data_IF_150266277480
#
_entry.id   IF_150266277480
#
_cell.length_a   1.000
_cell.length_b   1.000
_cell.length_c   1.000
_cell.angle_alpha   90.00
_cell.angle_beta   90.00
_cell.angle_gamma   90.00
#
_symmetry.space_group_name_H-M   'P 1'
#
loop_
_entity.id
_entity.type
_entity.pdbx_description
1 polymer ?
#
# COMPACT_ATOMS: atom_id res chain seq x y z
N UNK A 1 36.97 -5.50 3.11
CA UNK A 1 36.91 -4.07 3.52
C UNK A 1 37.16 -3.77 4.67
N UNK A 2 37.85 -2.86 5.05
CA UNK A 2 38.59 -2.34 6.42
C UNK A 2 37.88 -1.18 6.64
N UNK A 3 37.03 -1.50 8.13
CA UNK A 3 36.11 -0.13 8.79
C UNK A 3 36.54 0.41 9.98
N UNK A 4 36.71 1.36 9.78
CA UNK A 4 37.53 2.44 11.01
C UNK A 4 35.84 2.75 11.82
N UNK A 5 36.06 2.92 13.20
CA UNK A 5 35.23 3.15 14.25
C UNK A 5 35.26 4.45 13.81
N UNK A 6 34.76 4.97 13.97
CA UNK A 6 33.72 6.81 13.84
C UNK A 6 32.97 7.13 14.89
N UNK A 7 32.14 6.11 15.72
CA UNK A 7 31.49 6.52 16.47
C UNK A 7 31.13 5.58 17.67
N UNK A 8 31.53 4.42 17.55
CA UNK A 8 31.43 3.20 18.67
C UNK A 8 33.10 2.94 19.12
N UNK A 9 32.75 2.18 20.52
CA UNK A 9 34.41 1.88 20.83
C UNK A 9 34.48 0.26 20.77
N UNK A 10 35.22 -0.02 20.52
CA UNK A 10 35.47 -1.93 20.92
C UNK A 10 35.54 -2.53 22.53
N UNK A 11 34.56 -3.22 22.24
CA UNK A 11 34.27 -4.18 23.59
C UNK A 11 33.17 -3.44 24.04
N UNK A 12 32.39 -2.20 23.94
CA UNK A 12 31.50 -1.32 24.21
C UNK A 12 30.46 -1.85 23.38
N UNK A 13 29.00 -1.83 23.95
CA UNK A 13 27.56 -1.65 22.99
C UNK A 13 27.59 -0.93 22.29
N UNK A 14 27.17 -0.84 20.64
CA UNK A 14 26.87 0.20 20.38
C UNK A 14 25.69 1.26 20.42
N UNK A 15 25.17 1.13 22.01
CA UNK A 15 24.29 1.89 22.49
C UNK A 15 24.87 2.99 23.74
N UNK A 16 26.06 2.56 23.64
CA UNK A 16 26.88 3.39 25.07
C UNK A 16 26.48 4.80 24.73
N UNK A 17 26.09 5.34 25.81
CA UNK A 17 25.72 6.54 25.88
C UNK A 17 24.59 7.05 25.05
N UNK A 18 23.69 6.17 25.00
CA UNK A 18 22.56 6.71 24.13
C UNK A 18 21.18 6.16 25.26
N UNK A 19 20.57 6.99 25.40
CA UNK A 19 19.71 6.74 26.96
C UNK A 19 18.18 6.38 25.92
N UNK A 20 17.89 5.37 26.33
CA UNK A 20 16.21 5.17 25.69
C UNK A 20 15.69 5.23 27.23
N UNK A 21 13.84 5.22 26.70
CA UNK A 21 12.99 5.76 27.28
C UNK A 21 11.76 4.85 26.48
N UNK A 22 10.51 4.42 27.46
CA UNK A 22 9.62 3.67 27.02
C UNK A 22 8.29 4.61 27.08
N UNK A 23 7.93 4.60 25.70
CA UNK A 23 6.42 5.35 25.28
C UNK A 23 5.45 4.51 24.91
N UNK A 24 4.24 5.31 24.72
CA UNK A 24 2.94 4.27 24.07
C UNK A 24 2.83 4.94 22.78
N UNK A 25 2.56 4.34 21.13
CA UNK A 25 2.23 4.52 20.33
C UNK A 25 0.69 4.11 20.36
N UNK A 26 -0.16 5.16 19.56
CA UNK A 26 -1.27 5.27 19.56
C UNK A 26 -2.06 5.24 18.46
N UNK A 27 -2.42 5.01 17.74
CA UNK A 27 -3.76 5.86 16.69
C UNK A 27 -5.00 5.94 17.16
N UNK A 28 -6.44 6.85 17.09
CA UNK A 28 -7.06 7.22 17.42
C UNK A 28 -7.84 7.70 16.05
N UNK A 29 -9.42 7.00 15.97
CA UNK A 29 -10.33 7.88 14.92
C UNK A 29 -10.69 8.92 15.44
N UNK A 30 -11.31 9.87 14.98
CA UNK A 30 -11.83 11.43 14.99
C UNK A 30 -13.25 11.17 16.17
N UNK A 31 -13.93 9.86 16.77
CA UNK A 31 -14.63 9.28 17.27
C UNK A 31 -14.05 9.13 18.70
N UNK A 32 -12.70 9.24 18.59
CA UNK A 32 -12.02 8.74 19.83
C UNK A 32 -11.90 7.29 19.95
N UNK A 33 -12.19 6.24 19.37
CA UNK A 33 -12.12 5.21 19.19
C UNK A 33 -10.28 4.45 18.61
N UNK A 34 -10.25 3.85 19.67
CA UNK A 34 -8.60 3.76 19.63
C UNK A 34 -8.37 2.20 18.14
N UNK A 35 -7.94 2.57 17.06
CA UNK A 35 -7.41 1.86 16.24
C UNK A 35 -6.25 0.51 16.17
N UNK A 36 -5.24 1.64 17.43
CA UNK A 36 -3.89 0.85 17.33
C UNK A 36 -3.50 1.37 19.19
N UNK A 37 -2.85 0.60 19.81
CA UNK A 37 -2.24 0.96 21.15
C UNK A 37 -0.87 0.16 20.83
N UNK A 38 0.27 0.20 21.45
CA UNK A 38 1.05 -0.46 21.57
C UNK A 38 2.05 0.34 22.87
N UNK A 39 2.16 -0.16 24.20
CA UNK A 39 2.86 0.50 25.34
C UNK A 39 3.80 -0.24 25.68
N UNK A 40 5.03 0.51 25.91
CA UNK A 40 5.82 0.19 26.75
C UNK A 40 7.19 -0.12 25.31
N UNK A 41 6.65 0.88 24.21
CA UNK A 41 7.83 1.04 22.85
C UNK A 41 8.79 1.49 23.85
N UNK A 42 10.09 0.90 23.12
CA UNK A 42 11.20 1.26 23.89
C UNK A 42 12.19 2.09 22.56
N UNK A 43 12.46 2.92 22.97
CA UNK A 43 13.07 4.38 21.96
C UNK A 43 14.53 5.06 22.09
N UNK A 44 14.91 5.49 21.51
CA UNK A 44 16.06 6.81 22.43
C UNK A 44 15.73 7.70 22.89
N UNK A 45 15.81 8.34 23.70
CA UNK A 45 15.16 9.21 24.43
C UNK A 45 15.24 10.46 23.70
N UNK A 46 15.72 11.17 22.67
CA UNK A 46 15.65 12.11 21.42
C UNK A 46 15.21 11.78 20.76
N UNK A 47 13.90 10.76 20.61
CA UNK A 47 13.09 10.35 19.61
C UNK A 47 11.91 11.21 19.52
N UNK A 48 11.81 12.30 18.47
CA UNK A 48 10.02 12.04 18.32
C UNK A 48 9.21 11.31 18.69
N UNK A 49 8.18 12.00 19.16
CA UNK A 49 6.65 10.66 19.82
C UNK A 49 6.55 10.53 17.77
N UNK A 50 6.66 11.41 16.88
CA UNK A 50 6.46 11.17 15.30
C UNK A 50 7.29 9.90 15.35
N UNK A 51 8.23 10.33 15.14
CA UNK A 51 9.05 9.08 15.12
C UNK A 51 9.29 7.68 15.55
N UNK A 52 8.59 8.14 17.28
CA UNK A 52 8.31 6.48 17.89
C UNK A 52 7.16 5.87 17.38
N UNK A 53 6.34 6.57 16.90
CA UNK A 53 4.90 6.27 16.59
C UNK A 53 5.17 5.59 14.92
N UNK A 54 5.75 6.19 14.55
CA UNK A 54 6.01 5.40 12.63
C UNK A 54 7.11 4.18 12.71
N UNK A 55 7.97 4.47 13.68
CA UNK A 55 8.54 3.02 13.67
C UNK A 55 7.86 1.67 14.24
N UNK A 56 7.07 2.29 15.52
CA UNK A 56 6.10 1.29 15.89
C UNK A 56 5.01 0.47 15.57
N UNK A 57 4.34 1.77 14.46
CA UNK A 57 3.16 1.35 14.00
C UNK A 57 3.55 1.06 12.60
N UNK A 58 4.30 0.74 12.05
CA UNK A 58 4.88 0.67 10.35
C UNK A 58 5.84 -0.37 10.13
N UNK A 59 6.95 -0.50 11.01
CA UNK A 59 8.44 -0.90 11.03
C UNK A 59 8.62 -2.17 11.91
N UNK A 60 7.46 -2.41 13.22
CA UNK A 60 7.90 -3.30 14.16
C UNK A 60 7.37 -4.11 13.77
N UNK A 61 8.19 -5.92 13.75
CA UNK A 61 7.45 -6.66 13.38
C UNK A 61 5.69 -7.40 14.39
N UNK A 62 4.87 -7.36 13.66
CA UNK A 62 3.89 -7.15 15.25
C UNK A 62 3.83 -8.66 15.95
N UNK A 63 4.05 -9.43 14.99
CA UNK A 63 3.66 -10.95 15.66
C UNK A 63 4.58 -11.87 14.83
N UNK A 64 4.48 -13.15 15.78
CA UNK A 64 5.30 -13.90 15.21
C UNK A 64 6.35 -14.04 16.13
N UNK A 65 7.23 -13.07 16.46
CA UNK A 65 8.34 -13.30 17.19
C UNK A 65 8.68 -14.05 18.36
N UNK A 66 9.62 -14.76 18.24
CA UNK A 66 9.88 -16.09 19.56
C UNK A 66 10.26 -15.33 20.65
N UNK A 67 9.44 -15.53 21.93
CA UNK A 67 9.93 -15.21 23.10
C UNK A 67 10.86 -15.02 23.92
N UNK A 68 11.46 -16.87 23.31
CA UNK A 68 12.56 -17.31 23.55
C UNK A 68 13.53 -17.59 22.14
N UNK A 69 14.55 -17.16 22.32
CA UNK A 69 15.88 -17.24 20.58
C UNK A 69 17.01 -17.89 21.53
N UNK A 70 17.33 -19.24 20.51
CA UNK A 70 19.17 -19.85 21.14
C UNK A 70 19.30 -19.66 19.43
N UNK A 71 20.78 -19.77 19.92
CA UNK A 71 21.58 -19.20 18.37
C UNK A 71 21.56 -20.31 17.43
N UNK A 72 21.73 -20.37 16.41
CA UNK A 72 22.41 -21.82 15.62
C UNK A 72 23.71 -21.82 15.24
N UNK A 73 24.67 -21.99 15.65
CA UNK A 73 25.90 -22.54 15.44
C UNK A 73 26.30 -22.31 13.75
N UNK A 74 27.20 -21.60 13.27
CA UNK A 74 27.34 -22.34 11.81
C UNK A 74 29.14 -21.86 11.68
N UNK A 75 29.20 -22.74 11.26
CA UNK A 75 30.70 -22.64 10.81
C UNK A 75 31.20 -21.53 9.70
N UNK A 76 32.32 -21.08 10.32
CA UNK A 76 33.25 -19.91 9.43
C UNK A 76 32.19 -18.77 9.77
N UNK A 77 31.46 -18.46 10.61
CA UNK A 77 30.77 -17.27 10.56
C UNK A 77 31.23 -16.72 12.46
N UNK A 78 31.29 -15.85 12.62
CA UNK A 78 31.59 -15.60 13.72
C UNK A 78 30.49 -15.49 14.96
N UNK A 79 30.49 -16.04 16.23
CA UNK A 79 29.62 -16.27 16.85
C UNK A 79 28.46 -15.01 17.04
N UNK A 80 28.67 -13.37 17.20
CA UNK A 80 28.12 -12.92 17.48
C UNK A 80 27.21 -12.25 15.73
N UNK A 81 27.50 -12.93 14.68
CA UNK A 81 26.89 -13.49 13.65
C UNK A 81 25.88 -14.29 13.21
N UNK A 82 25.87 -14.85 14.53
CA UNK A 82 25.36 -16.68 14.33
C UNK A 82 23.58 -16.14 14.36
N UNK A 83 22.76 -16.47 13.30
CA UNK A 83 20.95 -16.82 13.50
C UNK A 83 20.85 -17.15 14.37
N UNK A 84 19.13 -16.79 14.79
CA UNK A 84 18.74 -16.82 16.11
C UNK A 84 17.74 -17.39 15.48
N UNK A 85 16.71 -18.81 16.25
CA UNK A 85 16.09 -19.30 16.25
C UNK A 85 14.84 -19.48 17.19
N UNK A 86 13.65 -19.96 17.29
CA UNK A 86 12.96 -20.34 18.56
C UNK A 86 13.21 -21.23 18.93
N UNK A 87 13.83 -21.39 20.60
CA UNK A 87 13.92 -22.27 21.59
C UNK A 87 12.83 -22.65 21.84
N UNK A 88 12.51 -23.78 21.55
CA UNK A 88 11.65 -24.53 21.48
C UNK A 88 11.03 -25.12 23.04
N UNK A 89 12.44 -25.70 23.71
CA UNK A 89 12.22 -25.76 24.93
C UNK A 89 11.44 -24.78 26.28
N UNK A 90 12.76 -23.74 26.11
CA UNK A 90 12.40 -22.71 26.35
C UNK A 90 10.85 -21.86 26.53
N UNK A 91 10.45 -21.55 25.31
CA UNK A 91 9.06 -21.45 24.66
C UNK A 91 7.92 -22.35 25.21
N UNK A 92 8.31 -23.80 25.79
CA UNK A 92 7.28 -24.97 26.24
C UNK A 92 7.01 -24.37 27.63
N UNK A 93 7.83 -23.60 28.22
CA UNK A 93 7.72 -23.02 29.34
C UNK A 93 6.74 -22.16 29.71
N UNK A 94 6.47 -21.59 28.90
CA UNK A 94 5.48 -19.79 28.76
C UNK A 94 4.55 -20.72 28.07
N UNK A 95 3.15 -19.74 28.98
CA UNK A 95 1.83 -19.81 28.56
C UNK A 95 1.72 -20.03 26.89
N UNK A 96 0.75 -20.35 26.19
CA UNK A 96 0.85 -20.13 24.77
C UNK A 96 0.48 -18.87 24.19
N UNK A 97 -0.01 -18.25 24.57
CA UNK A 97 -0.52 -16.58 23.93
C UNK A 97 1.12 -15.92 24.29
N UNK A 98 2.19 -16.52 25.02
CA UNK A 98 3.20 -15.19 25.52
C UNK A 98 4.52 -16.15 24.41
N UNK A 99 4.39 -16.93 23.81
CA UNK A 99 5.13 -17.73 23.07
C UNK A 99 5.58 -17.29 21.92
N UNK A 100 5.08 -16.11 21.32
CA UNK A 100 5.27 -15.60 20.12
C UNK A 100 4.58 -13.93 20.24
N UNK A 101 5.58 -13.02 20.16
CA UNK A 101 4.69 -11.72 20.52
C UNK A 101 5.28 -10.89 19.36
N UNK A 102 5.11 -9.07 19.64
CA UNK A 102 5.51 -8.41 18.67
C UNK A 102 7.15 -7.42 18.90
N UNK A 103 7.76 -6.72 18.35
CA UNK A 103 8.88 -5.97 18.57
C UNK A 103 8.27 -4.84 19.36
N UNK A 104 8.99 -4.91 20.23
CA UNK A 104 8.80 -3.87 21.27
C UNK A 104 10.11 -2.75 21.39
N UNK A 105 10.96 -2.98 21.30
CA UNK A 105 12.37 -1.88 21.32
C UNK A 105 12.72 -1.72 19.93
N UNK A 106 13.22 -0.72 19.50
CA UNK A 106 13.47 -0.10 18.61
C UNK A 106 15.20 -0.86 18.70
N UNK A 107 16.17 -0.94 19.36
CA UNK A 107 17.19 -1.72 19.76
C UNK A 107 16.49 -3.17 18.59
N UNK A 108 15.46 -3.61 18.47
CA UNK A 108 15.12 -5.42 18.21
C UNK A 108 15.72 -5.14 16.60
N UNK A 109 14.55 -3.77 16.30
CA UNK A 109 14.71 -3.44 14.99
C UNK A 109 16.12 -2.93 14.44
N UNK A 110 16.88 -2.06 14.80
CA UNK A 110 18.78 -1.58 14.69
C UNK A 110 19.49 -3.26 14.34
N UNK A 111 19.55 -4.01 15.81
CA UNK A 111 20.18 -4.92 15.43
C UNK A 111 19.98 -6.16 14.84
N UNK A 112 18.31 -6.58 14.30
CA UNK A 112 18.19 -7.61 12.73
C UNK A 112 18.71 -6.51 11.73
N UNK A 113 18.55 -5.39 11.40
CA UNK A 113 19.11 -4.72 9.77
C UNK A 113 20.44 -4.62 10.24
N UNK A 114 21.31 -4.63 11.29
CA UNK A 114 22.02 -4.36 10.98
C UNK A 114 23.09 -5.82 10.99
N UNK A 115 22.18 -6.41 12.03
CA UNK A 115 23.18 -8.02 11.96
C UNK A 115 23.08 -8.87 10.38
N UNK A 116 22.05 -8.45 9.84
CA UNK A 116 21.43 -9.12 8.71
C UNK A 116 22.26 -9.04 7.50
N UNK A 117 22.77 -7.72 7.67
CA UNK A 117 23.34 -7.21 6.66
C UNK A 117 25.06 -7.26 6.64
N UNK A 118 25.08 -7.40 8.25
CA UNK A 118 26.95 -7.53 8.25
C UNK A 118 27.18 -8.96 8.29
N UNK A 119 25.89 -10.01 8.56
CA UNK A 119 25.59 -11.39 8.15
C UNK A 119 26.47 -11.81 6.52
N UNK A 120 25.29 -11.14 5.73
CA UNK A 120 25.32 -11.35 4.29
C UNK A 120 27.01 -10.51 3.89
N UNK A 121 27.43 -9.71 4.33
CA UNK A 121 28.59 -8.90 4.15
C UNK A 121 29.50 -10.03 4.18
N UNK A 122 29.97 -10.83 5.54
CA UNK A 122 30.65 -11.71 5.78
C UNK A 122 30.37 -12.65 5.42
N UNK A 123 29.01 -13.51 5.03
CA UNK A 123 29.14 -14.56 3.66
C UNK A 123 29.64 -14.24 2.33
N UNK A 124 29.71 -12.98 1.83
CA UNK A 124 29.91 -12.40 0.79
C UNK A 124 31.25 -12.50 0.96
N UNK A 125 32.30 -11.80 1.81
CA UNK A 125 33.38 -12.32 1.88
C UNK A 125 33.95 -10.68 1.49
N UNK A 126 33.22 -10.00 2.15
CA UNK A 126 33.03 -8.05 2.26
C UNK A 126 34.08 -7.48 3.04
N UNK A 127 34.47 -8.09 4.28
CA UNK A 127 35.38 -7.69 5.71
C UNK A 127 36.45 -8.46 5.42
N UNK A 128 37.59 -7.76 5.63
CA UNK A 128 39.28 -8.32 5.90
C UNK A 128 39.29 -8.64 7.17
N UNK A 129 38.72 -8.75 7.79
CA UNK A 129 38.69 -9.51 9.38
C UNK A 129 37.57 -9.48 10.06
N UNK A 130 37.30 -10.32 11.17
CA UNK A 130 36.23 -10.23 11.90
C UNK A 130 36.23 -8.56 12.95
N UNK A 131 36.92 -8.08 13.39
CA UNK A 131 37.07 -6.98 13.83
C UNK A 131 36.49 -5.78 13.19
N UNK A 132 36.64 -5.82 11.31
CA UNK A 132 35.98 -5.30 10.41
C UNK A 132 34.40 -5.30 10.14
N UNK A 133 34.28 -6.57 10.79
CA UNK A 133 32.62 -6.41 10.55
C UNK A 133 31.76 -7.06 12.09
N UNK A 134 32.48 -6.58 12.68
CA UNK A 134 32.36 -6.07 14.28
C UNK A 134 31.41 -4.29 14.04
N UNK A 135 32.97 -4.27 13.98
CA UNK A 135 32.99 -2.46 13.63
C UNK A 135 31.88 -1.55 13.02
N UNK A 136 31.47 -2.83 11.68
CA UNK A 136 30.65 -2.39 10.69
C UNK A 136 29.03 -2.44 11.26
N UNK A 137 29.01 -3.68 12.00
CA UNK A 137 27.62 -3.82 12.62
C UNK A 137 27.49 -3.19 13.91
N UNK A 138 28.63 -2.81 14.96
CA UNK A 138 28.62 -1.94 15.43
C UNK A 138 27.76 -0.46 15.11
N UNK A 139 28.60 0.48 14.12
CA UNK A 139 28.43 1.56 13.56
C UNK A 139 27.14 2.03 13.03
N UNK A 140 26.89 0.93 12.29
CA UNK A 140 25.23 0.80 11.54
C UNK A 140 24.48 0.83 12.19
N UNK A 141 24.59 0.12 13.94
CA UNK A 141 23.84 0.13 14.91
C UNK A 141 23.27 1.42 15.42
N UNK A 142 24.24 2.49 15.84
CA UNK A 142 24.58 3.71 16.39
C UNK A 142 23.97 4.50 15.44
N UNK A 143 24.12 4.41 13.80
CA UNK A 143 23.68 5.40 12.96
C UNK A 143 22.60 5.01 12.84
N UNK A 144 21.89 3.97 13.02
CA UNK A 144 20.11 4.25 12.86
C UNK A 144 19.37 4.31 14.02
N UNK A 145 19.98 4.26 14.96
CA UNK A 145 19.44 4.88 16.65
C UNK A 145 19.44 6.09 16.83
N UNK A 146 20.67 6.83 16.13
CA UNK A 146 20.86 8.11 15.96
C UNK A 146 20.53 9.17 14.50
N UNK A 147 19.41 8.26 13.84
CA UNK A 147 18.79 8.81 12.48
C UNK A 147 19.82 9.36 11.73
N UNK A 148 21.43 9.20 11.87
CA UNK A 148 22.19 8.99 10.81
C UNK A 148 22.17 8.37 9.64
N UNK A 149 21.41 7.18 9.34
CA UNK A 149 20.59 6.96 8.24
C UNK A 149 19.57 6.22 8.59
N UNK A 150 18.95 5.64 7.55
CA UNK A 150 17.68 5.53 7.64
C UNK A 150 17.27 4.42 5.96
N UNK A 151 17.27 3.19 5.93
CA UNK A 151 16.98 2.95 4.63
C UNK A 151 15.49 2.56 4.16
N UNK A 152 15.38 2.43 2.81
CA UNK A 152 13.95 2.24 2.48
C UNK A 152 12.88 1.54 3.32
N UNK A 153 11.89 1.47 3.72
CA UNK A 153 10.01 0.70 4.08
C UNK A 153 11.01 -0.46 3.96
N UNK A 154 10.31 -0.96 2.95
CA UNK A 154 10.62 -2.59 2.89
C UNK A 154 11.92 -3.35 3.76
N UNK A 155 13.26 -2.29 3.68
CA UNK A 155 14.55 -2.92 4.30
C UNK A 155 14.01 -3.09 5.57
N UNK A 156 13.14 -2.05 6.09
CA UNK A 156 12.41 -2.03 7.52
C UNK A 156 11.93 -3.09 8.48
N UNK A 157 10.62 -3.62 7.23
CA UNK A 157 9.56 -4.44 7.65
C UNK A 157 10.03 -5.86 7.31
N UNK A 158 10.88 -5.81 6.80
CA UNK A 158 11.82 -7.60 5.57
C UNK A 158 12.79 -7.79 6.11
N UNK A 159 14.03 -7.08 6.40
CA UNK A 159 15.38 -8.07 6.46
C UNK A 159 15.47 -7.86 8.09
N UNK A 160 16.25 -8.97 8.10
CA UNK A 160 16.39 -9.64 9.05
C UNK A 160 15.39 -10.33 10.03
N UNK A 161 13.89 -10.65 9.64
CA UNK A 161 13.22 -11.24 10.63
C UNK A 161 13.63 -12.91 10.24
N UNK A 162 14.37 -13.50 9.05
CA UNK A 162 14.88 -15.24 9.33
C UNK A 162 16.25 -14.88 10.60
N UNK A 163 17.11 -13.61 9.88
CA UNK A 163 18.39 -14.09 10.70
C UNK A 163 18.35 -13.76 12.24
N UNK A 164 17.61 -12.93 12.79
CA UNK A 164 16.98 -12.70 13.64
C UNK A 164 16.10 -13.40 14.82
N UNK A 165 15.66 -14.27 13.83
CA UNK A 165 13.89 -14.86 15.01
C UNK A 165 13.76 -15.85 13.92
N UNK A 166 14.45 -16.40 13.11
CA UNK A 166 13.93 -18.29 12.37
C UNK A 166 12.72 -17.65 11.83
N UNK A 167 11.86 -16.78 11.49
CA UNK A 167 10.84 -16.12 10.38
C UNK A 167 11.05 -16.58 9.28
N UNK A 168 10.14 -17.24 8.70
CA UNK A 168 10.02 -17.65 7.37
C UNK A 168 8.54 -17.67 6.60
N UNK A 169 8.36 -17.49 5.48
CA UNK A 169 7.23 -18.04 4.93
C UNK A 169 7.73 -18.28 3.56
N UNK A 170 6.45 -18.91 2.62
CA UNK A 170 6.47 -19.45 0.88
C UNK A 170 7.62 -18.66 0.13
N UNK A 171 8.45 -18.99 -0.31
CA UNK A 171 8.70 -18.25 -1.71
C UNK A 171 8.15 -17.92 -2.30
N UNK A 172 8.71 -16.14 -2.59
CA UNK A 172 7.55 -15.59 -3.60
C UNK A 172 7.87 -15.41 -5.25
N UNK A 173 8.85 -16.69 -5.40
CA UNK A 173 9.14 -17.18 -6.98
C UNK A 173 10.65 -15.63 -7.42
N UNK A 174 11.62 -14.99 -6.42
CA UNK A 174 12.36 -13.76 -6.79
C UNK A 174 13.53 -14.72 -6.78
N UNK A 175 14.49 -14.15 -7.36
CA UNK A 175 15.83 -15.08 -7.13
C UNK A 175 16.42 -14.26 -6.15
N UNK A 176 17.96 -14.90 -6.55
CA UNK A 176 19.13 -14.23 -5.93
C UNK A 176 20.43 -14.57 -6.18
N UNK A 177 21.64 -13.68 -5.83
CA UNK A 177 22.35 -14.29 -6.27
C UNK A 177 23.53 -15.65 -5.09
N UNK A 178 23.76 -16.68 -5.62
CA UNK A 178 24.40 -17.70 -4.18
C UNK A 178 25.61 -17.23 -3.62
N UNK A 179 26.00 -16.79 -2.89
CA UNK A 179 27.16 -16.24 -2.85
C UNK A 179 28.52 -17.01 -2.89
N UNK A 180 28.06 -18.51 -2.44
CA UNK A 180 29.06 -19.63 -2.40
C UNK A 180 29.06 -20.23 -4.17
N UNK A 181 28.45 -20.11 -4.92
CA UNK A 181 28.24 -20.62 -6.35
C UNK A 181 28.43 -19.36 -7.86
N UNK A 182 28.21 -18.47 -6.78
CA UNK A 182 27.86 -16.86 -8.27
C UNK A 182 26.71 -17.28 -8.55
N UNK A 183 25.73 -17.99 -8.78
CA UNK A 183 24.87 -18.58 -9.84
C UNK A 183 23.48 -18.10 -8.97
N UNK A 184 22.91 -17.66 -10.01
CA UNK A 184 21.05 -16.92 -9.74
C UNK A 184 20.49 -17.91 -9.51
N UNK A 185 19.68 -17.75 -8.46
CA UNK A 185 19.23 -18.90 -8.03
C UNK A 185 18.05 -18.27 -7.09
N UNK A 186 17.10 -19.12 -7.34
CA UNK A 186 15.33 -19.10 -7.11
C UNK A 186 15.84 -19.35 -5.80
N UNK A 187 14.67 -18.30 -5.08
CA UNK A 187 14.80 -18.47 -3.61
C UNK A 187 13.60 -19.38 -3.24
N UNK A 188 14.04 -20.22 -1.99
CA UNK A 188 13.16 -21.16 -1.93
C UNK A 188 12.05 -20.55 -0.35
N UNK A 189 12.33 -19.52 -0.02
CA UNK A 189 11.67 -18.54 1.17
C UNK A 189 11.58 -17.37 1.22
N UNK A 190 10.58 -16.55 1.64
CA UNK A 190 10.34 -15.15 1.80
C UNK A 190 11.72 -14.41 2.45
N UNK A 191 11.88 -14.53 3.55
CA UNK A 191 12.79 -13.41 4.67
C UNK A 191 14.40 -14.38 4.74
N UNK A 192 14.54 -15.05 4.30
CA UNK A 192 16.15 -15.74 3.90
C UNK A 192 17.14 -14.60 3.26
N UNK A 193 16.57 -15.03 1.67
CA UNK A 193 16.98 -13.79 0.94
C UNK A 193 16.13 -13.08 0.20
N UNK A 194 15.56 -11.58 0.88
CA UNK A 194 14.62 -11.12 0.70
C UNK A 194 15.22 -9.64 -0.49
N UNK A 195 13.78 -9.85 -1.56
CA UNK A 195 14.49 -8.33 -2.07
C UNK A 195 14.08 -7.27 -1.45
N UNK A 196 13.90 -6.26 -0.59
CA UNK A 196 13.50 -5.68 0.23
C UNK A 196 13.70 -4.18 -0.50
N UNK A 197 13.59 -4.00 -1.91
CA UNK A 197 13.59 -2.82 -2.20
C UNK A 197 12.60 -1.75 -2.81
N UNK A 198 12.41 -0.70 -2.09
CA UNK A 198 11.17 0.13 -2.40
C UNK A 198 10.43 0.08 -3.83
N UNK A 199 11.07 0.35 -4.94
CA UNK A 199 10.42 0.43 -6.11
C UNK A 199 11.46 -0.31 -7.45
N UNK A 200 10.40 -1.18 -7.74
CA UNK A 200 11.11 -2.06 -9.21
C UNK A 200 11.10 -1.42 -10.59
N UNK A 201 11.30 -1.38 -11.21
CA UNK A 201 11.24 -0.72 -13.08
C UNK A 201 10.89 -2.08 -13.63
N UNK A 202 9.79 -2.03 -13.70
CA UNK A 202 8.95 -3.10 -14.66
C UNK A 202 9.15 -3.15 -16.61
N UNK A 203 9.33 -4.10 -17.01
CA UNK A 203 9.02 -3.91 -18.84
C UNK A 203 7.63 -5.20 -18.97
N UNK A 204 7.02 -3.97 -19.76
CA UNK A 204 5.47 -4.68 -20.31
C UNK A 204 6.17 -5.25 -22.02
N UNK A 205 5.12 -5.93 -22.43
CA UNK A 205 4.81 -6.29 -23.98
C UNK A 205 3.58 -6.18 -24.54
N UNK A 206 3.36 -5.78 -25.69
CA UNK A 206 2.30 -5.82 -26.52
C UNK A 206 1.55 -7.23 -26.46
N UNK A 207 1.47 -8.13 -25.42
CA UNK A 207 0.79 -9.11 -25.15
C UNK A 207 -0.04 -9.53 -24.15
N UNK A 208 -1.46 -10.44 -24.46
CA UNK A 208 -2.36 -10.25 -23.12
C UNK A 208 -1.49 -11.35 -22.12
N UNK A 209 -1.15 -12.54 -22.30
CA UNK A 209 -0.88 -13.12 -21.43
C UNK A 209 0.04 -14.26 -20.98
N UNK A 210 1.12 -13.76 -22.13
CA UNK A 210 2.47 -14.29 -21.76
C UNK A 210 3.34 -14.01 -20.97
N UNK A 211 4.53 -14.69 -21.20
CA UNK A 211 5.40 -13.96 -20.14
C UNK A 211 6.05 -12.58 -20.51
N UNK A 212 6.41 -11.85 -19.68
CA UNK A 212 6.16 -10.37 -19.89
C UNK A 212 5.43 -9.71 -20.42
N UNK A 213 4.09 -10.08 -20.60
CA UNK A 213 2.84 -9.29 -21.08
C UNK A 213 1.80 -8.62 -20.29
N UNK A 214 0.71 -8.23 -20.38
CA UNK A 214 -0.04 -7.19 -19.63
C UNK A 214 -0.26 -8.22 -18.47
N UNK A 215 -1.31 -8.84 -18.58
CA UNK A 215 -1.17 -9.62 -17.08
C UNK A 215 -0.64 -10.37 -16.08
N UNK A 216 1.17 -10.81 -16.83
CA UNK A 216 2.06 -11.50 -16.27
C UNK A 216 2.59 -10.16 -15.38
N UNK A 217 2.44 -8.77 -15.96
CA UNK A 217 2.90 -7.72 -15.37
C UNK A 217 1.75 -7.16 -14.01
N UNK A 218 0.58 -7.48 -14.21
CA UNK A 218 -0.09 -7.58 -12.67
C UNK A 218 0.19 -8.57 -11.96
N UNK A 219 0.64 -9.84 -12.48
CA UNK A 219 1.25 -10.77 -11.18
C UNK A 219 2.09 -10.56 -10.55
N UNK A 220 3.34 -9.73 -11.56
CA UNK A 220 4.57 -9.68 -11.05
C UNK A 220 4.36 -8.41 -10.32
N UNK A 221 3.65 -7.09 -10.11
CA UNK A 221 3.06 -6.44 -9.66
C UNK A 221 2.56 -6.70 -8.22
N UNK A 222 1.44 -7.34 -8.49
CA UNK A 222 0.88 -7.95 -7.18
C UNK A 222 1.59 -8.56 -6.04
N UNK A 223 2.61 -9.67 -6.28
CA UNK A 223 3.91 -10.18 -6.00
C UNK A 223 4.57 -9.05 -4.73
N UNK A 224 5.01 -7.70 -5.43
CA UNK A 224 6.16 -6.54 -5.14
C UNK A 224 5.03 -6.06 -4.53
N UNK A 225 3.75 -5.64 -4.26
CA UNK A 225 2.91 -4.79 -3.37
C UNK A 225 2.80 -5.55 -2.36
N UNK A 226 2.37 -6.81 -2.38
CA UNK A 226 1.83 -7.51 -0.99
C UNK A 226 3.25 -7.85 0.14
N UNK A 227 4.82 -7.31 -0.59
CA UNK A 227 6.14 -7.20 -0.11
C UNK A 227 6.69 -5.84 0.92
N UNK A 228 5.42 -4.83 0.23
CA UNK A 228 5.33 -3.58 0.25
C UNK A 228 6.09 -2.53 -0.33
N UNK A 229 6.81 -3.15 -1.78
CA UNK A 229 7.60 -2.84 -2.84
C UNK A 229 6.43 -1.59 -3.39
N UNK A 230 7.28 -0.59 -4.37
CA UNK A 230 6.43 -0.08 -5.46
C UNK A 230 7.09 -0.25 -6.81
N UNK A 231 6.53 0.11 -7.76
CA UNK A 231 6.73 -0.39 -9.46
C UNK A 231 6.86 1.09 -10.31
N UNK A 232 7.34 0.67 -10.83
CA UNK A 232 7.33 1.66 -12.01
C UNK A 232 7.15 0.83 -13.61
N UNK A 233 6.61 1.25 -14.40
CA UNK A 233 6.25 0.69 -15.98
C UNK A 233 6.35 1.82 -17.16
N UNK A 234 6.96 1.73 -18.00
CA UNK A 234 6.62 2.75 -19.20
C UNK A 234 5.58 1.61 -19.87
N UNK A 235 4.53 2.04 -20.13
CA UNK A 235 3.30 0.84 -20.96
C UNK A 235 2.98 1.50 -22.81
N UNK A 236 4.30 2.53 -23.11
CA UNK A 236 4.34 3.15 -24.42
C UNK A 236 4.33 1.81 -25.12
N UNK A 237 4.45 0.48 -24.92
CA UNK A 237 5.11 -0.54 -25.70
C UNK A 237 3.24 -1.49 -26.11
N UNK A 238 2.24 -0.73 -25.35
CA UNK A 238 0.94 -1.01 -25.68
C UNK A 238 0.79 -0.42 -26.89
N UNK A 239 -0.36 -0.93 -27.85
CA UNK A 239 -1.29 -0.42 -29.30
C UNK A 239 -2.39 0.50 -28.35
N UNK A 240 -2.74 1.44 -29.02
CA UNK A 240 -3.40 2.59 -28.95
C UNK A 240 -5.23 1.93 -28.66
N UNK A 241 -6.19 2.71 -28.97
CA UNK A 241 -7.38 2.31 -28.98
C UNK A 241 -7.76 2.26 -30.14
N UNK A 242 -8.46 1.08 -30.88
CA UNK A 242 -8.58 0.95 -32.64
C UNK A 242 -7.78 0.47 -33.28
N UNK A 243 -6.82 0.45 -32.59
CA UNK A 243 -5.39 -0.40 -33.45
C UNK A 243 -5.90 -1.68 -33.61
N UNK A 244 -5.03 -2.60 -35.25
CA UNK A 244 -5.48 -3.78 -35.64
C UNK A 244 -4.40 -4.88 -34.81
N UNK A 245 -5.21 -5.61 -34.39
CA UNK A 245 -4.96 -6.82 -34.12
C UNK A 245 -4.54 -8.06 -34.88
N UNK A 246 -3.43 -8.68 -34.71
CA UNK A 246 -3.28 -9.99 -35.54
C UNK A 246 -4.41 -10.90 -36.31
N UNK A 247 -5.53 -11.01 -35.25
CA UNK A 247 -6.52 -11.98 -35.88
C UNK A 247 -7.83 -11.21 -36.36
N UNK A 248 -7.16 -10.28 -36.78
CA UNK A 248 -8.36 -8.90 -37.62
C UNK A 248 -9.13 -8.57 -36.40
N UNK A 249 -9.62 -8.16 -35.26
CA UNK A 249 -10.07 -7.15 -34.27
C UNK A 249 -9.27 -6.42 -34.44
N UNK A 250 -9.98 -5.19 -33.48
CA UNK A 250 -9.23 -3.87 -33.18
C UNK A 250 -8.80 -4.02 -31.47
N UNK A 251 -7.90 -3.05 -31.13
CA UNK A 251 -7.52 -3.21 -29.65
C UNK A 251 -8.67 -2.00 -28.78
N UNK A 252 -8.64 -2.40 -27.58
CA UNK A 252 -9.58 -1.73 -26.61
C UNK A 252 -8.15 -0.71 -25.57
N UNK A 253 -6.99 -0.41 -26.36
CA UNK A 253 -6.48 0.80 -26.07
C UNK A 253 -5.35 0.57 -24.58
N UNK A 254 -4.60 1.53 -24.46
CA UNK A 254 -4.05 1.44 -23.56
C UNK A 254 -4.96 1.64 -21.90
N UNK A 255 -5.85 2.57 -22.21
CA UNK A 255 -6.35 3.14 -20.80
C UNK A 255 -7.21 1.74 -20.50
N UNK A 256 -7.90 1.18 -21.14
CA UNK A 256 -8.46 -0.25 -20.75
C UNK A 256 -7.88 -1.19 -19.43
N UNK A 257 -6.33 -1.39 -20.20
CA UNK A 257 -5.30 -2.17 -19.58
C UNK A 257 -4.74 -1.65 -18.21
N UNK A 258 -4.63 -0.38 -17.91
CA UNK A 258 -4.38 0.84 -17.03
C UNK A 258 -5.43 0.54 -15.59
N UNK A 259 -6.70 0.84 -16.49
CA UNK A 259 -7.75 0.45 -15.58
C UNK A 259 -7.72 -0.52 -14.53
N UNK A 260 -7.10 -1.57 -15.02
CA UNK A 260 -7.42 -2.95 -14.57
C UNK A 260 -6.06 -3.27 -13.38
N UNK A 261 -5.26 -2.82 -13.84
CA UNK A 261 -4.12 -2.52 -12.96
C UNK A 261 -4.22 -1.53 -11.78
N UNK A 262 -5.04 -0.67 -12.45
CA UNK A 262 -5.09 0.96 -11.29
C UNK A 262 -6.32 -0.14 -10.00
N UNK A 263 -6.57 -0.64 -10.47
CA UNK A 263 -8.16 -1.39 -9.86
C UNK A 263 -6.80 -2.96 -8.63
N UNK A 264 -6.47 -3.57 -9.28
CA UNK A 264 -5.44 -4.34 -8.87
C UNK A 264 -4.71 -3.62 -7.76
N UNK A 265 -3.96 -2.71 -7.90
CA UNK A 265 -2.99 -1.79 -7.08
C UNK A 265 -3.90 -1.49 -5.92
N UNK A 266 -5.32 -1.69 -5.71
CA UNK A 266 -6.03 -0.45 -5.16
C UNK A 266 -6.44 -2.11 -4.26
N UNK A 267 -6.94 -2.64 -4.43
CA UNK A 267 -7.12 -3.98 -3.91
C UNK A 267 -5.99 -4.87 -2.95
N UNK A 268 -4.55 -4.18 -3.42
CA UNK A 268 -3.56 -5.09 -3.10
C UNK A 268 -3.47 -3.99 -1.23
N UNK A 269 -3.25 -4.38 -0.24
CA UNK A 269 -2.91 -4.02 0.78
C UNK A 269 -1.46 -4.52 1.43
N UNK A 270 -0.32 -4.00 1.39
CA UNK A 270 0.79 -4.60 1.67
C UNK A 270 0.92 -5.55 2.84
N UNK A 271 1.04 -6.66 3.20
CA UNK A 271 1.38 -7.59 4.44
C UNK A 271 0.31 -7.16 5.80
N UNK A 272 -0.81 -7.05 5.63
CA UNK A 272 -1.35 -6.73 6.46
C UNK A 272 -1.36 -5.29 7.42
N UNK A 273 -0.55 -4.91 6.58
CA UNK A 273 0.28 -3.57 7.55
C UNK A 273 -0.31 -2.11 6.52
N UNK A 274 -0.27 -1.49 6.53
CA UNK A 274 -1.05 0.24 6.63
C UNK A 274 -0.58 0.86 5.33
N UNK A 275 0.71 -0.02 4.36
CA UNK A 275 1.28 0.79 2.95
C UNK A 275 0.47 0.00 2.33
N UNK A 276 -0.19 1.23 1.47
CA UNK A 276 -0.91 1.06 0.09
C UNK A 276 -0.02 0.90 -1.29
N UNK A 277 -0.47 -0.31 -2.17
CA UNK A 277 0.44 -0.58 -3.25
C UNK A 277 0.71 1.49 -3.81
N UNK A 278 2.28 1.41 -4.22
CA UNK A 278 2.81 2.43 -5.13
C UNK A 278 2.71 1.90 -6.55
N UNK A 279 2.22 3.07 -7.30
CA UNK A 279 2.16 2.01 -8.92
C UNK A 279 2.62 3.89 -9.77
N UNK A 280 3.51 3.46 -10.57
CA UNK A 280 4.24 4.76 -11.39
C UNK A 280 3.73 4.14 -12.74
N UNK A 281 2.99 4.99 -13.46
CA UNK A 281 2.65 4.57 -14.85
C UNK A 281 3.05 5.95 -15.65
N UNK A 282 4.09 5.35 -16.75
CA UNK A 282 5.04 6.46 -17.86
C UNK A 282 4.38 5.78 -18.97
N UNK A 283 3.76 6.71 -19.36
CA UNK A 283 3.53 6.98 -21.35
C UNK A 283 4.27 8.12 -22.05
N UNK A 284 5.05 7.68 -23.22
CA UNK A 284 5.78 8.67 -24.25
C UNK A 284 4.16 9.63 -24.54
N UNK A 285 4.81 11.00 -24.99
CA UNK A 285 4.52 11.68 -25.51
C UNK A 285 3.90 11.67 -26.75
N UNK A 286 3.97 10.54 -27.72
CA UNK A 286 3.74 10.11 -28.97
C UNK A 286 3.16 8.87 -29.29
N UNK A 287 2.76 8.35 -28.24
CA UNK A 287 1.79 6.98 -27.75
C UNK A 287 0.31 7.85 -28.48
N UNK A 288 -0.27 6.87 -28.94
CA UNK A 288 -1.83 7.50 -29.38
C UNK A 288 -2.82 7.89 -28.57
N UNK A 289 -2.80 7.17 -27.33
CA UNK A 289 -3.85 7.06 -26.31
C UNK A 289 -3.35 8.55 -25.79
N UNK A 290 -2.29 9.45 -25.79
CA UNK A 290 -1.38 10.22 -24.77
C UNK A 290 -2.80 10.93 -24.18
N UNK A 291 -3.70 11.77 -25.33
CA UNK A 291 -4.52 12.83 -24.68
C UNK A 291 -5.34 11.96 -23.55
N UNK A 292 -6.03 11.19 -23.71
CA UNK A 292 -6.87 10.24 -23.13
C UNK A 292 -6.51 10.04 -21.52
N UNK A 293 -4.92 9.57 -22.02
CA UNK A 293 -4.35 9.40 -20.98
C UNK A 293 -3.88 10.49 -19.82
N UNK A 294 -3.59 12.08 -20.49
CA UNK A 294 -3.38 13.07 -19.11
C UNK A 294 -4.80 13.34 -19.34
N UNK A 295 -6.06 13.23 -19.69
CA UNK A 295 -7.23 13.84 -19.32
C UNK A 295 -8.13 12.62 -18.27
N UNK A 296 -7.31 11.42 -17.90
CA UNK A 296 -8.17 10.21 -17.52
C UNK A 296 -8.30 10.89 -15.37
N UNK A 297 -7.84 11.91 -14.98
CA UNK A 297 -7.94 11.70 -13.56
C UNK A 297 -8.89 12.90 -13.35
N UNK A 298 -9.09 13.79 -14.39
CA UNK A 298 -9.67 14.71 -13.92
C UNK A 298 -11.34 14.43 -15.33
N UNK A 299 -11.31 13.42 -16.08
CA UNK A 299 -12.47 12.54 -16.27
C UNK A 299 -13.17 11.91 -15.30
N UNK A 300 -12.21 11.35 -14.31
CA UNK A 300 -12.66 10.61 -13.11
C UNK A 300 -13.27 11.21 -12.11
N UNK A 301 -12.31 12.66 -11.59
CA UNK A 301 -12.98 13.52 -10.68
C UNK A 301 -14.40 14.01 -11.23
N UNK A 302 -14.73 14.28 -12.14
CA UNK A 302 -16.04 14.81 -12.62
C UNK A 302 -16.90 13.47 -12.64
N UNK A 303 -16.59 12.42 -12.49
CA UNK A 303 -17.67 11.37 -12.19
C UNK A 303 -18.07 11.37 -10.90
N UNK A 304 -16.87 11.89 -10.16
CA UNK A 304 -17.31 11.78 -8.58
C UNK A 304 -18.05 12.71 -8.44
N UNK A 305 -17.79 13.86 -8.81
CA UNK A 305 -18.22 15.49 -8.80
C UNK A 305 -20.05 15.30 -9.28
N UNK A 306 -20.07 14.42 -10.39
CA UNK A 306 -21.78 13.96 -11.13
C UNK A 306 -22.50 12.70 -9.68
N UNK A 307 -21.69 12.28 -9.11
CA UNK A 307 -22.36 11.59 -8.09
C UNK A 307 -22.27 11.89 -6.88
N UNK A 308 -21.95 12.58 -6.48
CA UNK A 308 -21.59 13.55 -5.09
C UNK A 308 -23.27 14.28 -5.68
N UNK A 309 -23.48 15.43 -6.42
CA UNK A 309 -24.34 16.18 -6.50
C UNK A 309 -25.59 15.31 -6.97
N UNK A 310 -25.49 14.23 -7.77
CA UNK A 310 -26.96 13.44 -8.15
C UNK A 310 -27.40 12.59 -6.81
N UNK A 311 -26.35 12.03 -5.88
CA UNK A 311 -26.97 11.95 -4.83
C UNK A 311 -27.72 12.72 -3.95
N UNK A 312 -27.19 13.81 -3.73
CA UNK A 312 -27.69 15.24 -2.95
C UNK A 312 -29.10 15.17 -2.98
N UNK A 313 -29.20 15.54 -4.68
CA UNK A 313 -30.33 16.04 -5.54
C UNK A 313 -31.54 15.04 -5.09
N UNK A 314 -30.96 13.54 -5.62
CA UNK A 314 -31.67 12.94 -5.18
C UNK A 314 -32.67 12.26 -3.97
N UNK A 315 -31.75 12.54 -2.98
CA UNK A 315 -32.04 12.34 -1.45
C UNK A 315 -32.94 13.57 -0.98
N UNK A 316 -32.38 14.84 -1.86
CA UNK A 316 -33.61 15.93 -1.53
C UNK A 316 -34.85 15.71 -2.12
N UNK A 317 -34.79 15.50 -2.99
CA UNK A 317 -36.41 15.79 -3.87
C UNK A 317 -37.34 14.10 -3.39
N UNK A 318 -36.31 13.23 -3.04
CA UNK A 318 -36.84 11.73 -2.77
C UNK A 318 -37.37 11.30 -1.36
N UNK A 319 -37.05 12.42 -0.25
CA UNK A 319 -37.40 12.75 1.06
C UNK A 319 -38.53 13.51 0.82
N UNK A 320 -38.65 14.61 0.12
CA UNK A 320 -39.71 15.87 -0.05
C UNK A 320 -40.72 14.86 -0.65
N UNK A 321 -40.85 14.13 -1.81
CA UNK A 321 -41.89 13.54 -1.97
C UNK A 321 -42.48 12.41 -1.20
N UNK A 322 -41.70 11.38 -0.41
CA UNK A 322 -41.87 10.56 0.75
C UNK A 322 -42.57 11.40 1.91
N UNK A 323 -42.09 12.47 2.08
CA UNK A 323 -43.23 13.81 3.52
C UNK A 323 -44.47 13.95 2.85
N UNK A 324 -44.36 14.54 1.18
CA UNK A 324 -45.69 14.87 0.81
C UNK A 324 -46.97 13.26 0.54
N UNK A 325 -46.61 12.50 0.93
CA UNK A 325 -47.56 11.31 1.12
C UNK A 325 -47.49 10.89 2.52
N UNK A 326 -46.59 11.29 3.12
CA UNK A 326 -46.88 10.65 4.76
C UNK A 326 -47.88 11.97 5.50
N UNK A 327 -47.13 12.88 5.06
CA UNK A 327 -48.25 13.97 5.77
C UNK A 327 -49.31 14.69 5.29
N UNK A 328 -49.87 14.00 4.02
CA UNK A 328 -50.90 13.88 3.27
C UNK A 328 -52.36 13.90 4.18
N UNK A 329 -53.14 15.28 4.10
CA UNK A 329 -54.54 15.42 5.30
C UNK A 329 -55.68 14.30 4.23
N UNK A 330 -55.15 13.54 3.21
CA UNK A 330 -56.42 13.11 2.81
C UNK A 330 -56.78 11.87 3.29
N UNK A 331 -57.47 10.83 2.57
CA UNK A 331 -57.88 9.81 3.01
C UNK A 331 -57.63 8.57 2.46
N UNK A 332 -56.85 7.29 2.71
CA UNK A 332 -56.63 6.12 1.75
C UNK A 332 -55.42 6.27 0.49
N UNK A 333 -55.81 5.98 -0.63
CA UNK A 333 -55.04 5.82 -1.47
C UNK A 333 -54.63 7.36 -2.07
N UNK A 334 -55.66 8.26 -1.63
CA UNK A 334 -55.73 9.84 -2.24
C UNK A 334 -54.37 10.43 -2.10
N UNK A 335 -53.88 10.06 -0.58
CA UNK A 335 -52.54 10.31 -0.73
C UNK A 335 -51.35 10.09 -1.40
N UNK A 336 -51.45 9.11 -2.14
CA UNK A 336 -50.32 8.71 -3.41
C UNK A 336 -51.06 8.69 -4.42
N UNK A 337 -51.64 9.73 -4.66
CA UNK A 337 -52.16 9.88 -6.62
C UNK A 337 -52.01 11.62 -6.28
N UNK A 338 -51.18 12.16 -7.73
CA UNK A 338 -50.43 13.66 -7.68
C UNK A 338 -51.82 14.37 -8.30
N UNK A 339 -52.79 13.71 -8.39
CA UNK A 339 -54.29 14.41 -8.93
C UNK A 339 -54.62 14.79 -7.94
N UNK A 340 -54.70 13.97 -6.84
CA UNK A 340 -55.69 14.39 -5.63
C UNK A 340 -55.07 15.19 -4.48
N UNK A 341 -53.24 14.52 -4.36
CA UNK A 341 -52.42 15.44 -3.35
C UNK A 341 -51.27 16.33 -4.13
N UNK A 342 -52.01 17.57 -4.06
CA UNK A 342 -51.38 18.67 -4.84
C UNK A 342 -49.53 18.99 -4.22
N UNK A 343 -49.63 18.53 -2.80
CA UNK A 343 -48.16 18.76 -2.46
C UNK A 343 -47.11 17.89 -3.06
N UNK A 344 -47.62 16.73 -3.22
CA UNK A 344 -47.07 15.34 -4.18
C UNK A 344 -46.88 16.21 -5.84
N UNK A 345 -48.27 16.35 -6.45
CA UNK A 345 -47.40 16.90 -7.43
C UNK A 345 -46.97 18.13 -7.77
N UNK A 346 -46.40 18.62 -6.51
CA UNK A 346 -45.78 19.98 -6.60
C UNK A 346 -44.07 19.23 -6.66
N UNK A 347 -43.98 18.52 -5.90
CA UNK A 347 -42.60 17.77 -5.30
C UNK A 347 -42.08 17.12 -6.46
N UNK A 348 -43.02 16.22 -7.39
CA UNK A 348 -42.62 15.41 -8.32
C UNK A 348 -42.24 16.48 -9.19
N UNK A 349 -43.13 17.66 -9.61
CA UNK A 349 -42.76 18.56 -10.69
C UNK A 349 -41.42 19.17 -10.66
N UNK A 350 -40.74 19.48 -9.09
CA UNK A 350 -39.27 20.07 -8.94
C UNK A 350 -38.86 18.77 -9.18
N UNK A 351 -38.71 17.54 -8.47
CA UNK A 351 -38.20 16.26 -8.93
C UNK A 351 -37.39 16.00 -10.25
N UNK A 352 -38.62 16.24 -11.19
CA UNK A 352 -38.42 15.83 -12.56
C UNK A 352 -37.68 17.17 -13.24
N UNK A 353 -37.39 18.41 -12.81
CA UNK A 353 -36.79 19.84 -13.44
C UNK A 353 -35.58 19.38 -12.99
N UNK A 354 -35.30 18.63 -12.29
CA UNK A 354 -34.02 18.20 -11.32
C UNK A 354 -33.32 16.80 -12.01
N UNK A 355 -34.26 16.43 -12.81
CA UNK A 355 -33.73 15.20 -13.46
C UNK A 355 -33.73 13.86 -12.45
N UNK A 356 -34.45 13.87 -11.54
CA UNK A 356 -34.29 13.00 -10.53
C UNK A 356 -35.38 11.82 -11.74
N UNK A 357 -34.62 10.41 -11.34
CA UNK A 357 -35.57 9.43 -12.47
C UNK A 357 -36.72 9.53 -12.37
N UNK A 358 -38.22 8.99 -13.24
CA UNK A 358 -38.83 8.92 -12.88
C UNK A 358 -39.28 7.56 -12.19
N UNK A 359 -38.71 6.07 -12.28
CA UNK A 359 -38.79 4.88 -11.64
C UNK A 359 -38.04 5.43 -10.40
N UNK A 360 -37.74 6.39 -9.40
CA UNK A 360 -37.38 6.58 -7.91
C UNK A 360 -38.69 7.25 -8.17
N UNK A 361 -38.81 8.37 -7.82
CA UNK A 361 -40.47 8.86 -8.11
C UNK A 361 -41.56 7.66 -7.64
N UNK A 362 -41.79 6.71 -8.74
CA UNK A 362 -42.86 5.68 -8.39
C UNK A 362 -42.51 5.06 -7.23
N UNK A 363 -41.39 4.94 -7.19
CA UNK A 363 -40.60 3.71 -5.78
C UNK A 363 -40.71 4.29 -4.52
N UNK A 364 -40.65 5.39 -4.37
CA UNK A 364 -40.83 6.37 -3.21
C UNK A 364 -42.27 6.49 -3.25
N UNK A 365 -43.16 6.45 -3.99
CA UNK A 365 -44.20 6.64 -3.59
C UNK A 365 -44.69 5.05 -3.15
N UNK A 366 -44.06 4.01 -3.79
CA UNK A 366 -44.50 2.92 -3.23
C UNK A 366 -44.31 2.44 -2.19
N UNK A 367 -43.35 3.33 -1.52
CA UNK A 367 -43.07 2.48 -0.24
C UNK A 367 -43.80 3.60 0.64
N UNK A 368 -44.14 5.03 0.53
CA UNK A 368 -44.96 5.78 1.54
C UNK A 368 -46.19 4.37 1.17
N UNK A 369 -46.93 4.31 0.25
CA UNK A 369 -48.16 3.35 0.47
C UNK A 369 -48.05 2.04 0.80
N UNK A 370 -46.98 1.54 1.32
CA UNK A 370 -46.44 0.49 2.02
C UNK A 370 -46.02 0.96 3.54
N UNK A 371 -46.21 2.11 3.63
CA UNK A 371 -46.13 2.72 5.10
C UNK A 371 -44.83 3.12 5.82
N UNK A 372 -44.06 2.92 4.86
CA UNK A 372 -42.90 3.72 5.04
C UNK A 372 -42.77 5.54 5.34
N UNK A 373 -42.38 5.58 6.38
CA UNK A 373 -42.27 7.27 6.96
C UNK A 373 -40.96 7.85 6.45
N UNK A 374 -39.97 7.05 6.48
CA UNK A 374 -38.53 7.57 6.31
C UNK A 374 -37.53 6.51 5.47
N UNK A 375 -36.76 6.81 4.53
CA UNK A 375 -36.45 6.10 3.76
C UNK A 375 -34.58 7.16 3.92
N UNK A 376 -33.58 6.12 4.33
CA UNK A 376 -32.36 6.12 3.71
C UNK A 376 -31.31 5.89 2.70
N UNK A 377 -31.60 7.37 2.20
CA UNK A 377 -30.68 7.24 0.64
C UNK A 377 -29.23 7.78 0.98
N UNK A 378 -28.25 6.70 0.49
CA UNK A 378 -26.99 7.31 0.59
C UNK A 378 -26.62 8.32 -0.07
N UNK A 379 -25.71 8.78 0.48
CA UNK A 379 -25.15 10.16 -0.41
C UNK A 379 -23.64 9.67 -0.31
N UNK A 380 -22.93 10.25 -1.54
CA UNK A 380 -21.69 10.08 -1.65
C UNK A 380 -21.27 11.94 -1.13
N UNK A 381 -20.15 11.73 -0.49
CA UNK A 381 -19.29 12.94 -0.62
C UNK A 381 -17.95 13.39 -1.49
N UNK A 382 -17.20 13.97 -1.19
CA UNK A 382 -15.92 14.48 -2.16
C UNK A 382 -14.56 14.53 -0.89
N UNK A 383 -14.46 13.14 0.38
CA UNK A 383 -13.87 12.55 0.92
C UNK A 383 -12.43 11.69 -0.04
N UNK A 384 -11.72 12.00 0.21
CA UNK A 384 -10.42 11.23 -0.21
C UNK A 384 -11.04 9.10 -0.11
N UNK A 385 -11.51 9.10 1.01
CA UNK A 385 -11.75 7.54 1.43
C UNK A 385 -13.61 6.96 0.92
N UNK A 386 -14.22 8.41 0.41
CA UNK A 386 -15.39 7.98 0.40
C UNK A 386 -15.79 6.96 -0.73
N UNK A 387 -17.22 6.37 -0.73
CA UNK A 387 -17.30 5.57 -1.58
C UNK A 387 -17.50 5.77 -3.09
N UNK A 388 -17.72 6.98 -3.22
CA UNK A 388 -17.79 7.30 -4.26
C UNK A 388 -16.14 7.56 -5.64
N UNK A 389 -15.20 7.60 -4.87
CA UNK A 389 -13.53 7.22 -5.33
C UNK A 389 -13.59 5.67 -5.52
N UNK A 390 -13.97 4.55 -4.85
CA UNK A 390 -14.21 3.68 -5.04
C UNK A 390 -14.77 3.19 -6.32
N UNK A 391 -15.69 4.09 -6.83
CA UNK A 391 -16.51 4.02 -8.28
C UNK A 391 -15.66 3.98 -9.50
N UNK A 392 -14.20 5.26 -9.74
CA UNK A 392 -14.03 5.64 -10.97
C UNK A 392 -12.58 4.83 -10.22
N UNK A 393 -11.69 5.19 -11.31
CA UNK A 393 -10.26 4.41 -11.75
C UNK A 393 -9.12 5.47 -11.25
N UNK A 394 -8.04 5.49 -11.76
CA UNK A 394 -6.82 6.19 -11.83
C UNK A 394 -6.48 6.59 -10.44
N UNK A 395 -6.76 6.21 -9.40
CA UNK A 395 -6.59 6.53 -8.14
C UNK A 395 -5.51 5.97 -7.51
N UNK A 396 -4.80 4.70 -7.66
CA UNK A 396 -3.97 4.18 -7.11
C UNK A 396 -2.56 4.24 -7.90
N UNK A 397 -2.85 4.72 -8.75
CA UNK A 397 -1.50 5.30 -9.45
C UNK A 397 -1.30 6.64 -9.70
N UNK A 398 0.48 7.04 -9.88
CA UNK A 398 1.29 8.24 -9.81
C UNK A 398 1.16 7.95 -11.60
N UNK A 399 0.67 9.21 -12.38
CA UNK A 399 0.62 9.50 -14.10
C UNK A 399 1.57 10.05 -14.35
N UNK A 400 2.62 9.64 -15.03
CA UNK A 400 3.78 10.30 -15.86
C UNK A 400 3.88 10.44 -17.12
N UNK A 401 4.38 11.61 -17.59
CA UNK A 401 4.64 11.63 -19.47
C UNK A 401 6.01 11.38 -19.78
N UNK A 402 6.29 10.97 -20.20
CA UNK A 402 7.86 10.67 -21.15
C UNK A 402 7.87 11.67 -22.05
N UNK A 403 8.88 12.80 -22.31
CA UNK A 403 8.82 13.81 -22.99
C UNK A 403 10.64 13.54 -24.08
N UNK A 404 10.21 13.43 -25.29
CA UNK A 404 11.19 13.44 -25.67
C UNK A 404 12.38 14.45 -26.44
N UNK A 405 13.31 14.36 -26.98
CA UNK A 405 14.18 16.22 -27.17
C UNK A 405 13.47 16.74 -28.02
N UNK A 406 12.71 15.92 -29.44
CA UNK A 406 11.75 15.91 -30.82
C UNK A 406 10.81 16.87 -30.14
N UNK A 407 10.19 16.81 -29.09
CA UNK A 407 8.74 17.49 -28.20
C UNK A 407 9.52 18.90 -27.54
N UNK A 408 10.49 18.67 -26.83
CA UNK A 408 11.45 20.18 -26.10
C UNK A 408 12.00 20.76 -27.11
N UNK A 409 12.29 20.49 -28.33
CA UNK A 409 12.57 21.44 -29.14
C UNK A 409 11.46 22.01 -30.54
N UNK A 410 10.76 21.18 -30.19
CA UNK A 410 9.50 22.27 -30.93
C UNK A 410 8.70 23.01 -30.06
N UNK A 411 8.50 22.72 -28.83
CA UNK A 411 8.07 23.65 -27.81
C UNK A 411 8.98 25.28 -27.68
N UNK A 412 10.47 24.81 -27.61
CA UNK A 412 11.36 25.64 -28.31
C UNK A 412 11.30 26.85 -29.23
N UNK A 413 10.77 26.21 -30.43
CA UNK A 413 10.49 26.62 -31.40
C UNK A 413 9.05 27.02 -31.96
N UNK A 414 8.47 27.10 -31.15
CA UNK A 414 6.96 27.54 -31.17
C UNK A 414 5.93 26.42 -32.78
N UNK A 415 6.84 25.27 -32.64
CA UNK A 415 6.31 23.97 -33.97
C UNK A 415 5.70 23.24 -33.55
N UNK A 416 4.96 22.61 -34.61
CA UNK A 416 4.08 21.79 -34.14
C UNK A 416 4.67 20.32 -34.08
#
# INVERSE_FOLDING_TARGET
MRIERRYTKDGQSAYAGIEFRLTTSEIRNPDGSVVFKLDNVEVPEFWSQVASDVLAQKYFRKAGVPARLTKVEENSVPSFLWRSIADADALATLPEKDRYVGEQSSKQVFDRLAGTWTYWGWKGGHFDSEQDAQAFFDELRYMLATQMCAPNSPQWFNTGLHWAYGIDGPSQGHYYVDPFTGKLTKSKTAYEHPQPHACFIQSISDDLVNEGGIMDLWVREARLFKYGSGTGTNFSALRGEGEKLSGGGRSSGLMSFLKIGDRAAGAIKSGGTTRRAAKMVIVDVDHPDIETYINWKVMEEQKVAALVTGSKINQKHLKAILKACVNCEGSGDDCFDPEKNPALRREIKLARRSLVPDNYIKRVIQFARQGYKDIDFPIYDTDWDSEAYLTVSGQNSNNSVSLKDDFLRAVETDGD
#
